data_IF_371015722580
#
_entry.id   IF_371015722580
#
_cell.length_a   1.000
_cell.length_b   1.000
_cell.length_c   1.000
_cell.angle_alpha   90.00
_cell.angle_beta   90.00
_cell.angle_gamma   90.00
#
_symmetry.space_group_name_H-M   'P 1'
#
loop_
_entity.id
_entity.type
_entity.pdbx_description
1 polymer ?
#
# COMPACT_ATOMS: atom_id res chain seq x y z
N UNK A 1 19.00 2.48 18.23
CA UNK A 1 18.41 3.55 17.96
C UNK A 1 18.67 4.90 17.03
N UNK A 2 18.73 4.31 15.79
CA UNK A 2 19.14 6.45 15.01
C UNK A 2 17.49 6.34 14.26
N UNK A 3 16.97 8.09 15.39
CA UNK A 3 16.22 8.67 14.94
C UNK A 3 16.22 9.23 13.87
N UNK A 4 15.95 8.70 13.06
CA UNK A 4 15.57 8.90 11.71
C UNK A 4 13.84 8.89 11.19
N UNK A 5 13.43 9.97 10.37
CA UNK A 5 11.71 10.15 10.31
C UNK A 5 10.91 9.05 9.44
N UNK A 6 11.92 8.56 8.11
CA UNK A 6 11.69 7.26 7.99
C UNK A 6 12.11 6.15 8.56
N UNK A 7 11.57 5.95 10.03
CA UNK A 7 11.47 4.59 10.49
C UNK A 7 9.95 4.13 10.87
N UNK A 8 9.44 3.03 10.28
CA UNK A 8 8.37 2.38 10.28
C UNK A 8 7.19 2.34 11.56
N UNK A 9 8.62 1.84 12.94
CA UNK A 9 8.05 2.24 13.89
C UNK A 9 6.95 3.32 14.40
N UNK A 10 7.93 4.32 14.26
CA UNK A 10 7.64 5.69 14.80
C UNK A 10 6.24 6.12 13.71
N UNK A 11 6.34 6.08 12.57
CA UNK A 11 5.20 6.06 11.50
C UNK A 11 4.07 5.58 11.71
N UNK A 12 3.90 4.27 11.92
CA UNK A 12 2.73 3.10 12.79
C UNK A 12 2.46 3.31 13.64
N UNK A 13 2.93 4.13 14.77
CA UNK A 13 2.26 4.59 16.40
C UNK A 13 1.88 6.32 16.13
N UNK A 14 2.32 6.80 15.76
CA UNK A 14 2.12 8.39 15.07
C UNK A 14 0.55 8.42 14.35
N UNK A 15 0.34 7.60 13.27
CA UNK A 15 -0.52 7.07 12.35
C UNK A 15 -1.92 6.91 13.56
N UNK A 16 -1.91 5.49 13.87
CA UNK A 16 -2.88 5.43 15.16
C UNK A 16 -3.30 6.04 16.55
N UNK A 17 -1.96 7.15 17.07
CA UNK A 17 -2.22 8.06 17.75
C UNK A 17 -3.26 8.98 17.17
N UNK A 18 -3.06 9.32 15.66
CA UNK A 18 -4.03 10.34 15.28
C UNK A 18 -4.95 9.74 15.23
N UNK A 19 -5.05 8.61 14.71
CA UNK A 19 -6.32 8.10 14.08
C UNK A 19 -7.64 7.92 15.20
N UNK A 20 -6.51 7.62 16.92
CA UNK A 20 -7.16 6.92 18.09
C UNK A 20 -7.72 8.51 18.33
N UNK A 21 -7.17 9.47 18.73
CA UNK A 21 -7.49 11.19 19.14
C UNK A 21 -8.53 11.44 18.16
N UNK A 22 -8.32 11.28 16.97
CA UNK A 22 -10.06 12.31 15.97
C UNK A 22 -11.01 11.28 16.08
N UNK A 23 -11.14 9.93 16.36
CA UNK A 23 -12.16 9.07 16.94
C UNK A 23 -12.42 9.23 18.03
N UNK A 24 -11.85 10.14 18.87
CA UNK A 24 -12.59 10.57 20.10
C UNK A 24 -13.10 12.01 20.32
N UNK A 25 -12.93 12.34 19.41
CA UNK A 25 -13.40 14.01 18.98
C UNK A 25 -14.65 13.67 18.42
N UNK A 26 -15.40 12.48 17.66
CA UNK A 26 -16.63 12.86 17.40
C UNK A 26 -17.31 13.78 16.53
N UNK A 27 -16.34 14.25 15.74
CA UNK A 27 -16.86 15.25 15.07
C UNK A 27 -17.80 14.61 13.58
N UNK A 28 -18.42 16.01 13.21
CA UNK A 28 -20.20 15.24 12.50
C UNK A 28 -20.76 14.23 12.62
N UNK A 29 -20.90 14.28 14.32
CA UNK A 29 -21.62 12.87 14.65
C UNK A 29 -21.00 11.61 14.18
N UNK A 30 -19.67 11.18 14.56
CA UNK A 30 -19.14 10.47 14.47
C UNK A 30 -19.71 9.30 15.90
N UNK A 31 -20.10 7.73 15.28
CA UNK A 31 -20.70 7.26 16.29
C UNK A 31 -18.84 6.86 17.14
N UNK A 32 -19.35 6.20 18.63
CA UNK A 32 -17.97 5.68 19.52
C UNK A 32 -18.44 4.33 19.11
N UNK A 33 -16.75 3.74 19.00
CA UNK A 33 -17.06 2.04 18.62
C UNK A 33 -17.13 1.85 20.38
N UNK A 34 -17.35 0.15 20.65
CA UNK A 34 -17.27 -0.73 21.47
C UNK A 34 -16.11 -0.57 21.85
N UNK A 35 -16.05 -0.72 23.67
CA UNK A 35 -14.80 -0.96 24.10
C UNK A 35 -13.99 -2.21 23.61
N UNK A 36 -14.59 -3.45 23.21
CA UNK A 36 -13.93 -4.50 22.67
C UNK A 36 -13.27 -3.89 21.40
N UNK A 37 -13.33 -3.31 20.35
CA UNK A 37 -12.83 -2.86 19.50
C UNK A 37 -11.73 -1.76 19.95
N UNK A 38 -11.41 -0.85 20.34
CA UNK A 38 -10.46 -0.25 20.98
C UNK A 38 -9.43 -1.54 21.61
N UNK A 39 -10.19 -2.43 22.59
CA UNK A 39 -9.49 -3.46 23.11
C UNK A 39 -8.40 -4.22 22.09
N UNK A 40 -9.16 -5.02 20.89
CA UNK A 40 -8.30 -5.13 19.95
C UNK A 40 -7.19 -4.33 19.21
N UNK A 41 -7.07 -2.99 18.83
CA UNK A 41 -6.79 -2.08 17.88
C UNK A 41 -5.43 -2.14 19.21
N UNK A 42 -5.51 -1.86 20.58
CA UNK A 42 -4.62 -1.98 21.54
C UNK A 42 -3.40 -2.62 21.58
N UNK A 43 -4.28 -4.53 21.84
CA UNK A 43 -3.42 -5.05 21.68
C UNK A 43 -3.05 -5.34 20.02
N UNK A 44 -2.96 -5.47 19.29
CA UNK A 44 -2.46 -5.47 17.94
C UNK A 44 -1.22 -4.09 17.78
N UNK A 45 -1.45 -2.82 18.46
CA UNK A 45 -0.23 -1.93 18.60
C UNK A 45 0.86 -2.33 19.45
N UNK A 46 0.45 -2.76 20.80
CA UNK A 46 0.98 -3.20 21.45
C UNK A 46 2.37 -4.77 20.81
N UNK A 47 1.70 -5.30 20.40
CA UNK A 47 1.66 -6.58 19.55
C UNK A 47 3.18 -6.44 18.06
N UNK A 48 2.49 -5.21 17.65
CA UNK A 48 3.43 -4.10 16.62
C UNK A 48 5.02 -4.13 17.39
N UNK A 49 4.76 -3.52 18.32
CA UNK A 49 5.55 -2.75 18.97
C UNK A 49 6.57 -3.53 19.78
N UNK A 50 5.97 -4.95 19.94
CA UNK A 50 7.09 -6.27 20.59
C UNK A 50 7.66 -6.90 19.59
N UNK A 51 7.18 -7.13 17.97
CA UNK A 51 7.55 -7.06 17.44
C UNK A 51 8.72 -6.42 16.45
N UNK A 52 8.67 -5.12 16.48
CA UNK A 52 9.76 -4.26 16.67
C UNK A 52 10.51 -4.11 17.14
N UNK A 53 10.29 -4.35 18.35
CA UNK A 53 11.44 -4.37 19.39
C UNK A 53 12.39 -6.19 19.25
N UNK A 54 11.59 -6.57 18.80
CA UNK A 54 12.38 -8.32 18.87
C UNK A 54 13.32 -8.05 17.67
N UNK A 55 12.47 -7.30 16.31
CA UNK A 55 13.80 -7.18 15.68
C UNK A 55 15.13 -6.62 15.90
N UNK A 56 15.17 -6.20 16.37
CA UNK A 56 16.90 -5.25 16.77
C UNK A 56 17.23 -6.61 17.95
N UNK A 57 16.64 -7.46 18.60
CA UNK A 57 17.61 -8.10 19.68
C UNK A 57 18.29 -9.97 18.47
N UNK A 58 16.98 -9.99 17.92
CA UNK A 58 17.02 -10.93 16.93
C UNK A 58 17.60 -10.71 15.52
N UNK A 59 17.82 -9.69 15.02
CA UNK A 59 17.93 -9.13 13.84
C UNK A 59 19.83 -9.48 13.50
N UNK A 60 20.47 -9.41 14.00
CA UNK A 60 21.62 -10.09 13.89
C UNK A 60 22.37 -11.50 13.95
N UNK A 61 20.77 -12.19 14.90
CA UNK A 61 21.70 -13.56 15.02
C UNK A 61 21.28 -15.03 13.96
N UNK A 62 20.27 -14.55 13.49
CA UNK A 62 19.44 -15.49 12.04
C UNK A 62 19.67 -14.68 11.32
N UNK A 63 20.38 -15.56 9.71
CA UNK A 63 20.12 -15.04 8.37
C UNK A 63 19.81 -16.45 8.11
N UNK A 64 18.29 -16.38 7.35
CA UNK A 64 17.42 -17.16 6.52
C UNK A 64 18.18 -17.18 5.39
N UNK A 65 19.45 -18.08 5.09
CA UNK A 65 19.76 -18.34 3.81
C UNK A 65 19.68 -19.89 3.37
N UNK A 66 18.28 -19.29 1.98
CA UNK A 66 17.52 -20.65 1.23
C UNK A 66 18.98 -20.96 0.59
N UNK A 67 19.76 -20.29 0.07
CA UNK A 67 20.67 -20.96 -0.87
C UNK A 67 22.67 -20.62 -0.60
N UNK A 68 22.98 -21.30 -0.04
CA UNK A 68 24.51 -21.14 0.14
C UNK A 68 24.98 -20.24 -1.31
N UNK A 69 24.82 -18.90 -1.58
CA UNK A 69 25.55 -18.39 -2.63
C UNK A 69 27.12 -18.78 -2.04
N UNK A 70 27.79 -19.31 -2.91
CA UNK A 70 29.24 -19.43 -3.22
C UNK A 70 30.39 -18.21 -3.21
N UNK A 71 30.86 -18.12 -1.99
CA UNK A 71 31.23 -16.85 -1.91
C UNK A 71 32.38 -16.14 -3.24
N UNK A 72 31.99 -16.50 -4.29
CA UNK A 72 33.14 -16.29 -5.23
C UNK A 72 32.98 -15.47 -6.46
N UNK A 73 31.59 -15.00 -6.24
CA UNK A 73 31.42 -13.34 -6.86
C UNK A 73 30.79 -12.39 -6.44
N UNK A 74 30.53 -10.99 -6.73
CA UNK A 74 30.65 -10.23 -6.19
C UNK A 74 29.32 -9.89 -7.07
N UNK A 75 28.43 -9.30 -6.60
CA UNK A 75 27.44 -9.08 -7.63
C UNK A 75 26.45 -7.74 -7.06
N UNK A 76 25.49 -6.46 -7.66
CA UNK A 76 24.93 -5.76 -7.36
C UNK A 76 23.51 -6.15 -7.93
N UNK A 77 22.84 -5.56 -7.43
CA UNK A 77 21.39 -5.71 -8.30
C UNK A 77 20.96 -4.53 -8.99
N UNK A 78 20.81 -4.52 -10.09
CA UNK A 78 20.60 -3.54 -11.14
C UNK A 78 18.61 -4.15 -11.84
N UNK A 79 18.09 -2.74 -11.86
CA UNK A 79 16.62 -2.51 -12.74
C UNK A 79 16.66 -3.62 -13.97
N UNK A 80 15.79 -4.61 -13.96
CA UNK A 80 15.90 -5.28 -15.21
C UNK A 80 15.03 -4.01 -16.49
N UNK A 81 15.65 -3.23 -16.70
CA UNK A 81 14.64 -1.88 -17.51
C UNK A 81 14.38 -2.39 -18.88
N UNK A 82 14.64 -3.84 -19.47
CA UNK A 82 13.55 -4.68 -20.65
C UNK A 82 12.26 -4.65 -19.85
N UNK A 83 12.37 -5.39 -18.77
CA UNK A 83 11.08 -5.86 -18.34
C UNK A 83 10.28 -4.55 -17.30
N UNK A 84 10.79 -3.96 -17.13
CA UNK A 84 9.94 -2.45 -16.64
C UNK A 84 9.46 -1.51 -17.75
N UNK A 85 10.12 -1.72 -18.93
CA UNK A 85 9.40 -0.87 -20.27
C UNK A 85 8.19 -1.68 -20.60
N UNK A 86 8.26 -3.14 -20.66
CA UNK A 86 7.29 -3.65 -21.11
C UNK A 86 6.09 -3.87 -20.45
N UNK A 87 6.41 -3.51 -18.92
CA UNK A 87 5.57 -3.58 -17.98
C UNK A 87 4.54 -2.19 -18.01
N UNK A 88 5.55 -1.15 -18.31
CA UNK A 88 4.93 0.07 -18.80
C UNK A 88 4.46 0.10 -19.76
N UNK A 89 4.38 -0.55 -20.78
CA UNK A 89 3.88 -0.26 -22.27
C UNK A 89 2.54 -0.84 -21.76
N UNK A 90 2.36 -2.28 -21.44
CA UNK A 90 1.45 -3.01 -21.02
C UNK A 90 0.22 -2.35 -19.83
N UNK A 91 0.71 -1.65 -19.04
CA UNK A 91 0.27 -0.18 -18.21
C UNK A 91 -0.41 0.57 -18.83
N UNK A 92 0.04 1.23 -20.06
CA UNK A 92 -0.20 2.06 -20.28
C UNK A 92 -1.55 2.02 -21.60
N UNK A 93 -1.09 0.75 -22.13
CA UNK A 93 -2.17 0.28 -22.47
C UNK A 93 -3.48 -0.20 -21.81
N UNK A 94 -3.20 -1.00 -20.97
CA UNK A 94 -4.52 -0.81 -20.08
C UNK A 94 -5.41 0.22 -19.50
N UNK A 95 -4.60 1.19 -19.19
CA UNK A 95 -5.11 2.18 -18.72
C UNK A 95 -5.67 3.12 -19.49
N UNK A 96 -4.93 3.06 -20.87
CA UNK A 96 -6.28 4.01 -21.86
C UNK A 96 -8.16 3.80 -21.82
N UNK A 97 -7.87 2.51 -21.58
CA UNK A 97 -9.37 2.15 -21.70
C UNK A 97 -9.91 3.06 -20.87
N UNK A 98 -10.03 3.07 -19.96
CA UNK A 98 -10.15 3.78 -18.40
C UNK A 98 -10.13 5.17 -18.57
N UNK A 99 -9.07 5.66 -19.14
CA UNK A 99 -8.65 7.22 -19.01
C UNK A 99 -9.36 7.66 -20.04
N UNK A 100 -9.48 7.66 -21.38
CA UNK A 100 -9.99 7.93 -22.52
C UNK A 100 -11.73 8.28 -22.30
N UNK A 101 -12.56 7.53 -21.55
CA UNK A 101 -14.01 7.72 -21.60
C UNK A 101 -14.16 9.00 -20.09
N UNK A 102 -13.00 8.90 -19.38
CA UNK A 102 -12.59 9.83 -18.09
C UNK A 102 -12.55 11.15 -18.85
N UNK A 103 -11.37 11.11 -19.57
CA UNK A 103 -11.03 12.62 -19.82
C UNK A 103 -12.12 13.12 -21.30
N UNK A 104 -12.97 12.31 -21.56
CA UNK A 104 -13.84 13.03 -22.11
C UNK A 104 -15.27 13.95 -21.40
N UNK A 105 -15.63 12.69 -20.36
CA UNK A 105 -16.89 13.35 -19.11
C UNK A 105 -15.83 14.55 -18.12
N UNK A 106 -14.77 14.58 -17.94
CA UNK A 106 -14.15 15.58 -17.25
C UNK A 106 -14.59 17.12 -18.56
N UNK A 107 -13.98 16.72 -19.65
CA UNK A 107 -14.26 17.87 -20.45
C UNK A 107 -15.48 18.26 -20.80
N UNK A 108 -16.39 17.39 -20.46
CA UNK A 108 -17.77 17.76 -20.62
C UNK A 108 -18.39 18.38 -19.09
N UNK A 109 -17.35 18.84 -18.28
CA UNK A 109 -17.87 19.34 -17.43
C UNK A 109 -17.79 18.60 -15.83
N UNK A 110 -17.68 17.00 -16.13
CA UNK A 110 -18.01 16.53 -14.70
C UNK A 110 -16.99 16.38 -14.34
N UNK A 111 -17.08 15.75 -13.28
CA UNK A 111 -16.22 15.73 -11.67
C UNK A 111 -15.21 14.35 -11.50
N UNK A 112 -14.43 14.64 -11.29
CA UNK A 112 -13.70 13.31 -10.15
C UNK A 112 -14.06 12.05 -9.25
N UNK A 113 -15.32 13.10 -8.31
CA UNK A 113 -15.96 12.70 -7.95
C UNK A 113 -17.48 11.79 -8.08
N UNK A 114 -17.31 12.20 -9.33
CA UNK A 114 -18.69 11.07 -10.05
C UNK A 114 -18.18 9.87 -11.12
N UNK A 115 -16.94 10.02 -11.59
CA UNK A 115 -15.91 8.96 -12.18
C UNK A 115 -15.99 7.95 -10.90
N UNK A 116 -15.48 8.39 -9.43
CA UNK A 116 -14.94 7.67 -8.38
C UNK A 116 -16.70 7.03 -9.15
N UNK A 117 -17.45 7.29 -8.25
CA UNK A 117 -18.52 7.02 -7.91
C UNK A 117 -19.35 5.68 -9.10
N UNK A 118 -19.08 6.14 -10.26
CA UNK A 118 -19.20 5.27 -11.33
C UNK A 118 -18.43 4.09 -11.25
N UNK A 119 -17.44 4.26 -10.77
CA UNK A 119 -16.49 3.05 -10.88
C UNK A 119 -16.88 2.09 -9.56
N UNK A 120 -17.23 2.42 -8.46
CA UNK A 120 -17.73 2.28 -7.29
C UNK A 120 -18.49 1.20 -7.68
N UNK A 121 -19.47 1.87 -8.69
CA UNK A 121 -20.40 1.04 -9.05
C UNK A 121 -20.67 0.23 -10.42
N UNK A 122 -19.45 -0.14 -10.76
CA UNK A 122 -19.10 -0.66 -11.90
C UNK A 122 -18.45 -2.07 -11.27
N UNK A 123 -17.49 -1.79 -10.38
CA UNK A 123 -16.27 -2.61 -9.83
C UNK A 123 -17.35 -3.64 -9.22
N UNK A 124 -18.41 -3.78 -8.73
CA UNK A 124 -19.00 -4.44 -8.07
C UNK A 124 -19.50 -5.70 -9.41
N UNK A 125 -19.51 -5.56 -10.39
CA UNK A 125 -19.81 -6.16 -11.63
C UNK A 125 -18.43 -6.80 -12.18
N UNK A 126 -17.66 -8.08 -11.30
CA UNK A 126 -16.50 -8.56 -11.60
C UNK A 126 -17.17 -9.56 -12.84
N UNK A 127 -18.01 -9.76 -13.44
CA UNK A 127 -18.50 -10.78 -15.07
C UNK A 127 -18.61 -9.79 -16.06
N UNK A 128 -18.12 -8.49 -16.29
CA UNK A 128 -18.53 -8.01 -17.36
C UNK A 128 -16.90 -7.52 -18.34
N UNK A 129 -15.98 -8.28 -17.58
CA UNK A 129 -14.51 -7.86 -18.04
C UNK A 129 -13.66 -9.07 -18.56
N UNK A 130 -13.20 -9.12 -20.10
CA UNK A 130 -12.62 -10.25 -20.69
C UNK A 130 -11.65 -10.94 -19.48
N UNK A 131 -11.62 -12.01 -19.78
CA UNK A 131 -10.60 -12.61 -18.68
C UNK A 131 -8.86 -12.30 -19.14
N UNK A 132 -8.80 -11.86 -20.12
CA UNK A 132 -7.35 -11.36 -20.70
C UNK A 132 -7.46 -9.93 -19.52
N UNK A 133 -8.27 -8.98 -19.76
CA UNK A 133 -8.50 -7.76 -19.19
C UNK A 133 -8.47 -7.94 -17.46
N UNK A 134 -9.48 -8.84 -17.02
CA UNK A 134 -8.61 -9.46 -15.69
C UNK A 134 -7.32 -9.58 -15.13
N UNK A 135 -6.88 -10.40 -16.05
CA UNK A 135 -5.21 -10.90 -15.90
C UNK A 135 -4.53 -9.89 -15.82
N UNK A 136 -4.74 -8.85 -16.78
CA UNK A 136 -3.86 -7.89 -17.01
C UNK A 136 -4.13 -6.48 -16.24
N UNK A 137 -5.24 -6.57 -15.47
CA UNK A 137 -5.74 -5.77 -14.37
C UNK A 137 -5.07 -6.38 -13.10
N UNK A 138 -5.10 -7.44 -12.56
CA UNK A 138 -4.97 -7.83 -11.38
C UNK A 138 -3.41 -8.06 -11.34
N UNK A 139 -2.66 -8.80 -12.41
CA UNK A 139 -1.10 -9.46 -12.32
C UNK A 139 0.18 -8.42 -12.79
N UNK A 140 -0.57 -7.69 -13.51
CA UNK A 140 0.35 -6.46 -14.14
C UNK A 140 0.06 -4.74 -13.93
N UNK A 141 -0.84 -4.47 -14.18
CA UNK A 141 -1.42 -3.01 -14.28
C UNK A 141 -1.47 -2.53 -12.70
N UNK A 142 -2.44 -3.17 -12.25
CA UNK A 142 -2.18 -2.56 -10.58
C UNK A 142 -0.99 -2.58 -9.95
N UNK A 143 -0.53 -4.08 -10.07
CA UNK A 143 0.71 -4.28 -9.57
C UNK A 143 1.91 -4.07 -9.69
N UNK A 144 1.64 -3.34 -10.88
CA UNK A 144 3.27 -2.52 -11.76
C UNK A 144 2.79 -1.00 -10.56
N UNK A 145 1.55 0.02 -11.22
CA UNK A 145 1.40 1.21 -10.75
C UNK A 145 1.92 1.14 -9.21
N UNK A 146 1.42 0.56 -8.18
CA UNK A 146 2.34 0.50 -6.64
C UNK A 146 3.56 0.31 -6.71
N UNK A 147 4.31 -0.39 -7.22
CA UNK A 147 5.97 -0.39 -7.37
C UNK A 147 6.30 0.58 -7.77
N UNK A 148 5.94 1.37 -9.24
CA UNK A 148 6.21 2.05 -10.53
C UNK A 148 7.32 3.67 -9.55
N UNK A 149 6.40 4.17 -8.69
CA UNK A 149 6.83 5.41 -7.63
C UNK A 149 8.24 4.95 -7.12
N UNK A 150 8.15 3.50 -6.60
CA UNK A 150 9.40 3.15 -5.80
C UNK A 150 10.97 2.78 -6.46
N UNK A 151 10.52 2.69 -7.69
CA UNK A 151 11.35 1.61 -8.14
C UNK A 151 12.05 2.86 -9.35
N UNK A 152 11.38 4.17 -9.82
CA UNK A 152 11.06 5.42 -10.41
C UNK A 152 12.46 6.02 -9.89
N UNK A 153 11.56 6.64 -8.50
CA UNK A 153 12.87 7.29 -7.49
C UNK A 153 13.65 7.07 -7.30
N UNK A 154 13.62 5.64 -6.78
CA UNK A 154 14.81 4.68 -6.42
C UNK A 154 16.15 5.32 -7.56
N UNK A 155 15.55 4.93 -9.11
CA UNK A 155 16.79 4.83 -9.84
C UNK A 155 17.00 6.51 -10.00
N UNK A 156 16.09 7.30 -10.18
CA UNK A 156 16.08 8.33 -10.46
C UNK A 156 17.36 9.26 -9.80
N UNK A 157 17.04 8.84 -8.28
CA UNK A 157 17.59 9.49 -7.25
C UNK A 157 19.64 9.24 -6.74
N UNK A 158 19.30 7.53 -6.86
CA UNK A 158 20.47 6.80 -6.45
C UNK A 158 21.13 5.66 -7.38
N UNK A 159 20.32 5.59 -8.38
CA UNK A 159 20.53 4.30 -9.80
C UNK A 159 21.16 5.32 -10.80
N UNK A 160 20.60 4.58 -12.03
CA UNK A 160 21.51 4.97 -13.16
C UNK A 160 20.45 6.37 -13.91
N UNK A 161 19.94 7.28 -12.55
CA UNK A 161 19.04 8.53 -13.14
C UNK A 161 18.07 8.67 -14.32
N UNK A 162 17.37 7.16 -14.99
CA UNK A 162 16.70 7.32 -16.10
C UNK A 162 15.48 8.04 -16.18
N UNK A 163 15.71 9.22 -17.05
CA UNK A 163 14.92 10.36 -16.85
C UNK A 163 13.82 9.54 -17.95
N UNK A 164 13.98 8.99 -18.52
CA UNK A 164 12.64 8.23 -19.31
C UNK A 164 11.76 7.64 -18.82
N UNK A 165 12.17 6.45 -17.52
CA UNK A 165 11.13 5.78 -16.65
C UNK A 165 10.69 6.46 -15.64
N UNK A 166 11.53 7.69 -15.36
CA UNK A 166 10.50 9.09 -14.61
C UNK A 166 9.53 9.81 -15.26
N UNK A 167 9.75 9.95 -16.43
CA UNK A 167 8.22 10.53 -17.26
C UNK A 167 7.39 9.60 -17.75
N UNK A 168 7.31 8.23 -17.86
CA UNK A 168 6.88 7.22 -18.04
C UNK A 168 5.83 6.88 -16.66
N UNK A 169 6.59 7.10 -15.43
CA UNK A 169 5.66 7.01 -14.27
C UNK A 169 4.91 7.82 -13.98
N UNK A 170 5.34 9.02 -14.40
CA UNK A 170 4.27 10.42 -14.11
C UNK A 170 3.40 10.70 -15.06
N UNK A 171 3.29 10.02 -16.06
CA UNK A 171 2.39 9.70 -17.25
C UNK A 171 0.98 8.99 -16.61
N UNK A 172 1.96 7.31 -16.39
CA UNK A 172 0.75 6.51 -15.83
C UNK A 172 0.19 6.78 -14.70
N UNK A 173 0.92 7.69 -13.47
CA UNK A 173 0.07 7.98 -12.69
C UNK A 173 -1.01 9.08 -12.33
N UNK A 174 -0.86 10.66 -14.12
CA UNK A 174 -1.55 11.11 -14.09
C UNK A 174 -3.15 9.87 -14.36
N UNK A 175 -2.41 9.44 -15.80
CA UNK A 175 -4.03 8.22 -16.08
C UNK A 175 -4.40 7.68 -15.14
N UNK A 176 -4.20 7.15 -14.00
CA UNK A 176 -4.60 6.54 -13.15
C UNK A 176 -5.27 7.58 -12.02
N UNK A 177 -4.55 8.59 -11.82
CA UNK A 177 -5.69 9.74 -11.19
C UNK A 177 -6.92 10.11 -11.96
N UNK A 178 -6.55 10.11 -13.15
CA UNK A 178 -8.14 10.52 -14.35
C UNK A 178 -8.99 9.47 -14.44
N UNK A 179 -8.58 8.12 -14.60
CA UNK A 179 -9.26 7.19 -14.58
C UNK A 179 -9.80 7.09 -13.81
N UNK A 180 -9.29 6.82 -12.38
CA UNK A 180 -10.08 6.74 -10.88
C UNK A 180 -10.51 7.27 -9.65
N UNK A 181 -10.31 8.78 -9.91
CA UNK A 181 -9.85 9.63 -8.87
C UNK A 181 -9.06 9.68 -7.43
N UNK A 182 -8.42 8.51 -7.68
CA UNK A 182 -7.32 7.45 -6.57
C UNK A 182 -6.00 8.36 -6.38
N UNK A 183 -5.34 8.82 -5.07
CA UNK A 183 -5.10 9.75 -5.03
C UNK A 183 -3.48 8.84 -3.91
N UNK A 184 -3.76 7.56 -3.81
CA UNK A 184 -3.11 6.60 -2.78
C UNK A 184 -1.47 6.17 -3.89
N UNK A 185 -1.43 6.35 -5.14
CA UNK A 185 0.04 6.16 -5.88
C UNK A 185 0.47 7.91 -5.85
N UNK A 186 0.30 8.54 -6.21
CA UNK A 186 0.69 9.80 -5.36
C UNK A 186 1.61 10.09 -4.02
N UNK A 187 0.79 9.92 -3.12
CA UNK A 187 1.47 9.39 -1.88
C UNK A 187 2.44 8.79 -1.65
N UNK A 188 2.22 7.61 -2.64
CA UNK A 188 3.20 6.36 -2.63
C UNK A 188 4.50 7.04 -3.03
N UNK A 189 4.11 8.12 -4.66
CA UNK A 189 5.78 8.66 -4.80
C UNK A 189 6.26 9.99 -4.20
N UNK A 190 5.08 10.56 -2.93
CA UNK A 190 5.86 11.93 -1.90
C UNK A 190 6.59 10.84 -1.22
N UNK A 191 6.05 9.71 -0.60
CA UNK A 191 7.26 8.68 0.63
C UNK A 191 8.28 8.07 -0.45
N UNK A 192 8.03 7.92 -1.37
CA UNK A 192 9.51 7.23 -1.69
C UNK A 192 10.35 8.59 -2.39
N UNK A 193 9.91 9.79 -2.23
CA UNK A 193 10.84 10.78 -2.41
C UNK A 193 11.44 11.04 -1.16
N UNK A 194 10.75 10.98 -0.38
CA UNK A 194 11.34 11.19 1.19
C UNK A 194 12.22 10.29 1.89
N UNK A 195 12.44 9.14 1.83
CA UNK A 195 12.55 7.81 2.14
C UNK A 195 14.56 7.83 1.29
N UNK A 196 14.02 8.11 0.14
CA UNK A 196 15.00 8.10 -1.21
C UNK A 196 16.66 8.96 -0.83
N UNK A 197 15.25 10.69 -0.21
CA UNK A 197 16.35 11.77 0.21
C UNK A 197 16.85 11.31 1.23
N UNK A 198 16.01 10.67 2.17
CA UNK A 198 16.94 10.63 3.61
C UNK A 198 18.01 9.66 3.69
N UNK A 199 18.05 8.64 2.52
CA UNK A 199 19.05 7.59 2.49
C UNK A 199 20.44 8.52 1.66
N UNK A 200 19.82 8.63 0.56
CA UNK A 200 21.17 9.79 0.05
C UNK A 200 21.87 10.62 0.85
N UNK A 201 21.31 11.67 1.82
CA UNK A 201 21.49 12.38 2.78
C UNK A 201 22.43 11.82 3.44
N UNK A 202 21.70 10.35 3.93
CA UNK A 202 23.38 9.27 5.00
C UNK A 202 24.59 8.72 4.15
N UNK A 203 24.24 8.20 2.85
CA UNK A 203 25.72 8.00 1.63
C UNK A 203 26.88 9.40 1.40
N UNK A 204 25.94 9.91 1.71
CA UNK A 204 26.87 11.68 1.22
C UNK A 204 27.41 12.43 2.39
N UNK A 205 26.80 11.88 3.54
CA UNK A 205 27.67 12.73 4.60
C UNK A 205 28.83 11.74 4.89
N UNK A 206 29.13 10.84 4.43
CA UNK A 206 30.35 9.95 4.87
C UNK A 206 31.40 10.45 3.66
N UNK A 207 31.14 11.24 2.58
CA UNK A 207 31.84 10.97 1.48
C UNK A 207 31.76 12.78 0.74
N UNK A 208 30.55 13.30 1.02
CA UNK A 208 30.29 14.99 0.72
C UNK A 208 29.99 16.18 1.72
N UNK A 209 30.43 16.75 1.46
CA UNK A 209 30.18 18.24 2.78
C UNK A 209 28.59 18.43 2.78
N UNK A 210 27.68 18.08 3.58
CA UNK A 210 26.23 18.03 3.66
C UNK A 210 25.52 19.34 3.24
N UNK A 211 26.13 20.51 3.43
CA UNK A 211 25.94 21.43 3.05
C UNK A 211 25.35 21.74 1.50
N UNK A 212 26.37 21.17 0.56
CA UNK A 212 26.61 21.61 -0.38
C UNK A 212 25.17 20.54 -1.60
N UNK A 213 25.26 19.04 -0.45
CA UNK A 213 24.12 18.52 -0.82
C UNK A 213 22.34 19.30 -0.87
N UNK A 214 22.38 19.19 0.35
CA UNK A 214 21.50 19.62 0.86
C UNK A 214 20.87 21.06 0.16
N UNK A 215 21.77 22.01 -0.75
CA UNK A 215 21.82 23.21 -1.07
C UNK A 215 21.35 23.22 -2.62
N UNK A 216 21.99 21.97 -3.20
CA UNK A 216 21.76 21.09 -4.45
C UNK A 216 20.45 20.56 -5.05
N UNK A 217 20.30 19.55 -3.97
CA UNK A 217 19.30 18.88 -4.10
C UNK A 217 17.48 19.20 -3.72
N UNK A 218 18.07 20.04 -2.61
CA UNK A 218 17.07 20.58 -1.10
C UNK A 218 15.92 21.37 -2.30
N UNK A 219 16.18 22.10 -3.03
CA UNK A 219 15.29 22.98 -4.00
C UNK A 219 14.79 21.94 -4.92
N UNK A 220 15.18 21.51 -5.88
CA UNK A 220 14.37 20.81 -6.23
C UNK A 220 13.67 19.65 -5.19
N UNK A 221 13.98 18.48 -4.70
CA UNK A 221 13.39 18.04 -3.38
C UNK A 221 11.96 18.58 -3.08
N UNK A 222 12.53 19.80 -2.63
CA UNK A 222 10.98 20.76 -2.22
C UNK A 222 9.71 20.92 -3.05
N UNK A 223 9.95 21.23 -4.29
CA UNK A 223 9.53 22.25 -5.55
C UNK A 223 9.15 20.68 -5.84
N UNK A 224 9.68 19.40 -6.00
CA UNK A 224 8.79 18.01 -6.30
C UNK A 224 7.63 17.79 -5.03
N UNK A 225 7.91 18.08 -3.72
CA UNK A 225 7.53 17.55 -3.03
C UNK A 225 6.18 18.77 -2.59
N UNK A 226 6.33 19.45 -2.66
CA UNK A 226 5.20 20.74 -3.27
C UNK A 226 4.45 20.37 -4.14
N UNK A 227 5.04 19.93 -5.11
CA UNK A 227 4.16 19.45 -6.43
C UNK A 227 3.25 18.17 -6.51
N UNK A 228 3.53 17.62 -5.26
CA UNK A 228 3.13 16.30 -5.23
C UNK A 228 1.80 16.73 -3.97
N UNK A 229 2.35 17.71 -3.76
CA UNK A 229 1.30 18.03 -2.28
C UNK A 229 0.50 18.94 -3.32
N UNK A 230 0.75 19.61 -4.00
CA UNK A 230 -0.33 20.31 -4.96
C UNK A 230 -1.72 19.32 -6.23
N UNK A 231 -0.56 18.94 -6.34
CA UNK A 231 -1.70 18.16 -7.44
C UNK A 231 -2.73 16.95 -6.17
N UNK A 232 -2.39 16.48 -4.75
CA UNK A 232 -3.14 15.68 -4.15
C UNK A 232 -4.32 16.69 -3.57
N UNK A 233 -3.90 17.95 -3.34
CA UNK A 233 -5.15 19.03 -2.93
C UNK A 233 -5.90 18.93 -4.02
N UNK A 234 -5.60 19.65 -5.32
CA UNK A 234 -6.63 19.74 -6.65
C UNK A 234 -7.13 18.60 -6.44
N UNK A 235 -7.06 17.36 -6.42
CA UNK A 235 -7.42 15.77 -6.97
C UNK A 235 -8.48 15.87 -5.74
N UNK A 236 -8.27 16.60 -4.42
CA UNK A 236 -9.31 16.18 -3.26
C UNK A 236 -10.35 17.38 -3.77
N UNK A 237 -9.79 18.33 -3.91
CA UNK A 237 -10.80 19.66 -4.16
C UNK A 237 -12.08 19.30 -5.01
N UNK A 238 -11.62 18.92 -5.99
CA UNK A 238 -12.41 18.40 -7.31
C UNK A 238 -13.00 16.54 -7.00
N UNK A 239 -12.97 16.39 -6.14
CA UNK A 239 -13.96 15.16 -5.64
C UNK A 239 -14.63 15.38 -4.34
N UNK A 240 -14.13 16.28 -3.25
CA UNK A 240 -14.80 16.43 -2.37
C UNK A 240 -15.89 17.51 -2.17
N UNK A 241 -15.59 18.96 -3.16
CA UNK A 241 -15.82 20.17 -2.68
C UNK A 241 -15.66 20.81 -1.78
N UNK A 242 -16.92 21.22 -0.61
CA UNK A 242 -16.65 22.33 0.18
C UNK A 242 -16.88 21.32 1.71
N UNK A 243 -16.90 20.27 1.25
CA UNK A 243 -17.10 18.85 2.36
C UNK A 243 -15.71 17.84 2.38
N UNK A 244 -14.58 18.57 1.60
CA UNK A 244 -12.72 17.99 1.77
C UNK A 244 -12.77 17.65 3.22
N UNK A 245 -12.84 18.90 3.72
CA UNK A 245 -12.81 18.41 5.40
C UNK A 245 -12.98 17.55 5.88
N UNK A 246 -14.44 17.25 6.41
CA UNK A 246 -15.15 16.18 6.63
C UNK A 246 -15.14 14.94 5.85
N UNK A 247 -14.59 14.84 5.23
CA UNK A 247 -14.20 13.60 4.39
C UNK A 247 -13.11 13.32 4.85
N UNK A 248 -12.18 14.63 5.08
CA UNK A 248 -10.65 13.91 5.47
C UNK A 248 -10.78 13.31 6.91
N UNK A 249 -11.48 13.82 7.51
CA UNK A 249 -11.78 13.90 9.02
C UNK A 249 -12.00 12.15 9.15
N UNK A 250 -13.23 11.63 8.32
CA UNK A 250 -13.44 10.30 8.47
C UNK A 250 -12.45 9.28 7.70
N UNK A 251 -12.05 9.60 6.88
CA UNK A 251 -10.98 8.81 6.04
C UNK A 251 -9.77 8.62 7.61
N UNK A 252 -9.80 9.46 8.89
CA UNK A 252 -9.04 8.95 9.73
C UNK A 252 -9.17 8.80 10.68
N UNK A 253 -10.53 9.39 10.89
CA UNK A 253 -11.59 8.93 12.25
C UNK A 253 -12.59 7.56 11.88
N UNK A 254 -12.91 7.16 10.74
CA UNK A 254 -13.97 6.00 11.07
C UNK A 254 -13.13 4.72 11.73
N UNK A 255 -12.32 4.41 11.73
CA UNK A 255 -11.51 3.05 11.65
C UNK A 255 -12.08 2.64 12.68
N UNK A 256 -12.04 2.81 13.81
CA UNK A 256 -12.59 2.16 15.05
C UNK A 256 -14.34 1.61 14.90
N UNK A 257 -14.82 2.62 14.31
CA UNK A 257 -16.50 2.78 14.23
C UNK A 257 -16.59 0.90 12.73
N UNK A 258 -15.93 1.05 12.07
CA UNK A 258 -15.33 0.40 10.76
C UNK A 258 -14.94 -0.86 11.67
N UNK A 259 -14.14 -1.34 12.55
CA UNK A 259 -13.89 -2.57 12.48
C UNK A 259 -15.35 -2.80 13.32
N UNK A 260 -15.78 -2.40 14.42
CA UNK A 260 -16.85 -2.84 15.09
C UNK A 260 -17.66 -3.22 14.84
N UNK A 261 -18.30 -2.40 13.81
CA UNK A 261 -18.93 -3.51 13.12
C UNK A 261 -18.88 -4.75 12.01
N UNK A 262 -17.95 -4.10 11.00
CA UNK A 262 -17.12 -6.13 11.00
C UNK A 262 -16.66 -7.06 11.61
N UNK A 263 -16.27 -7.01 12.92
CA UNK A 263 -16.06 -7.92 14.18
C UNK A 263 -17.32 -8.40 14.58
N UNK A 264 -18.72 -8.07 14.42
CA UNK A 264 -19.57 -8.40 14.94
C UNK A 264 -20.18 -9.19 13.53
N UNK A 265 -19.64 -8.88 12.47
CA UNK A 265 -19.90 -9.54 11.49
C UNK A 265 -19.34 -11.40 11.36
N UNK A 266 -17.81 -11.12 11.88
CA UNK A 266 -17.10 -12.33 11.91
C UNK A 266 -17.75 -13.02 13.06
N UNK A 267 -17.72 -12.09 14.18
CA UNK A 267 -18.55 -13.29 15.55
C UNK A 267 -19.52 -13.81 15.02
N UNK A 268 -20.64 -13.29 14.59
CA UNK A 268 -21.84 -13.48 14.55
C UNK A 268 -22.30 -15.10 13.21
N UNK A 269 -21.16 -14.72 12.29
CA UNK A 269 -20.86 -15.64 11.48
C UNK A 269 -19.89 -17.16 11.63
N UNK A 270 -19.36 -16.89 13.03
CA UNK A 270 -18.08 -17.96 13.45
C UNK A 270 -17.14 -18.21 12.62
N UNK A 271 -16.96 -17.28 11.19
CA UNK A 271 -15.52 -17.78 10.53
C UNK A 271 -14.75 -17.61 10.84
N UNK A 272 -13.34 -18.19 10.83
CA UNK A 272 -12.22 -18.65 11.08
C UNK A 272 -11.11 -18.84 9.85
N UNK A 273 -11.05 -17.63 9.50
CA UNK A 273 -10.12 -17.94 8.12
C UNK A 273 -8.39 -18.24 8.15
N UNK A 274 -7.49 -18.69 9.44
CA UNK A 274 -6.49 -19.48 9.15
C UNK A 274 -5.72 -18.98 8.48
N UNK A 275 -5.31 -17.41 8.02
CA UNK A 275 -4.31 -16.87 7.76
C UNK A 275 -5.19 -16.19 5.77
N UNK A 276 -6.13 -17.20 5.81
CA UNK A 276 -6.52 -17.19 4.01
C UNK A 276 -7.29 -15.76 4.14
N UNK A 277 -7.30 -14.28 5.01
CA UNK A 277 -7.84 -13.44 5.08
C UNK A 277 -6.83 -12.28 4.66
N UNK A 278 -5.88 -12.92 6.02
CA UNK A 278 -5.06 -11.62 5.79
C UNK A 278 -3.85 -11.55 4.76
N UNK A 279 -3.59 -12.95 4.20
CA UNK A 279 -2.71 -13.56 2.69
C UNK A 279 -3.60 -13.59 1.49
N UNK A 280 -5.10 -13.34 1.76
CA UNK A 280 -5.75 -13.52 0.09
C UNK A 280 -5.18 -12.81 -0.86
N UNK A 281 -3.84 -11.83 -0.73
CA UNK A 281 -3.58 -11.40 -1.48
C UNK A 281 -2.97 -12.01 -2.31
N UNK A 282 -2.28 -13.23 -2.05
CA UNK A 282 -1.68 -14.39 -2.24
C UNK A 282 -1.93 -15.21 -2.36
N UNK A 283 -3.07 -15.84 -1.88
CA UNK A 283 -4.25 -17.43 -2.15
C UNK A 283 -5.33 -16.81 -3.29
N UNK A 284 -5.61 -15.75 -3.66
CA UNK A 284 -6.51 -15.19 -4.33
C UNK A 284 -5.71 -15.61 -5.82
N UNK A 285 -4.32 -14.97 -6.06
CA UNK A 285 -3.86 -15.60 -7.11
C UNK A 285 -3.03 -16.89 -7.48
N UNK A 286 -3.27 -17.49 -6.36
CA UNK A 286 -3.28 -19.06 -6.61
C UNK A 286 -4.10 -19.74 -7.07
N UNK A 287 -5.22 -19.33 -6.52
CA UNK A 287 -7.16 -19.82 -6.61
C UNK A 287 -7.44 -19.85 -8.14
N UNK A 288 -7.48 -18.32 -8.13
CA UNK A 288 -7.83 -17.97 -9.63
C UNK A 288 -6.58 -18.13 -10.55
N UNK A 289 -5.46 -18.26 -10.67
CA UNK A 289 -5.11 -19.50 -11.71
C UNK A 289 -5.45 -21.15 -11.99
N UNK A 290 -5.92 -21.67 -10.53
CA UNK A 290 -6.50 -22.76 -10.82
C UNK A 290 -7.78 -22.93 -11.40
N UNK A 291 -8.26 -21.80 -11.53
CA UNK A 291 -9.75 -21.93 -11.98
C UNK A 291 -10.27 -21.43 -13.08
N UNK A 292 -9.12 -20.28 -14.00
CA UNK A 292 -9.32 -19.80 -15.10
C UNK A 292 -7.88 -20.31 -15.92
N UNK A 293 -7.24 -21.21 -15.80
CA UNK A 293 -6.69 -21.86 -16.25
C UNK A 293 -6.55 -23.35 -16.66
N UNK A 294 -6.80 -23.93 -15.54
CA UNK A 294 -7.11 -25.23 -15.01
C UNK A 294 -8.50 -26.12 -14.67
N UNK A 295 -9.97 -24.66 -14.38
CA UNK A 295 -11.29 -24.97 -14.36
C UNK A 295 -11.01 -25.43 -13.14
N UNK A 296 -10.55 -25.46 -12.33
CA UNK A 296 -10.66 -26.14 -10.82
C UNK A 296 -11.72 -24.97 -10.38
N UNK A 297 -13.27 -25.47 -9.59
CA UNK A 297 -13.81 -24.65 -8.97
C UNK A 297 -13.01 -23.94 -7.63
N UNK A 298 -13.71 -22.70 -7.34
CA UNK A 298 -12.94 -22.00 -6.07
C UNK A 298 -13.79 -23.14 -4.63
N UNK A 299 -12.63 -23.45 -3.85
CA UNK A 299 -12.89 -24.10 -2.41
C UNK A 299 -13.84 -23.32 -2.11
N UNK A 300 -15.00 -24.03 -1.24
CA UNK A 300 -15.70 -23.01 -1.03
C UNK A 300 -15.41 -22.30 0.74
N UNK A 301 -14.35 -22.95 1.37
CA UNK A 301 -13.70 -22.35 2.75
C UNK A 301 -13.06 -21.18 2.04
N UNK A 302 -12.35 -20.85 0.40
CA UNK A 302 -11.72 -19.44 0.14
C UNK A 302 -13.04 -19.12 -0.11
N UNK A 303 -13.84 -19.26 -0.96
CA UNK A 303 -15.22 -18.48 -1.42
C UNK A 303 -15.80 -17.59 -0.06
N UNK A 304 -15.75 -18.54 0.86
CA UNK A 304 -16.76 -17.20 2.22
C UNK A 304 -15.76 -16.38 3.03
N UNK A 305 -14.72 -16.57 2.73
CA UNK A 305 -13.65 -16.08 3.59
C UNK A 305 -13.40 -14.41 2.73
N UNK A 306 -12.93 -14.93 0.84
CA UNK A 306 -12.61 -14.14 0.46
C UNK A 306 -14.19 -12.89 0.14
N UNK A 307 -15.52 -13.86 0.16
CA UNK A 307 -16.70 -12.79 0.11
C UNK A 307 -16.78 -12.04 1.30
N UNK A 308 -16.46 -12.67 2.29
CA UNK A 308 -15.99 -11.71 3.52
C UNK A 308 -15.26 -10.27 3.54
N UNK A 309 -14.31 -10.75 2.48
CA UNK A 309 -12.92 -9.48 2.34
C UNK A 309 -13.47 -8.27 1.60
N UNK A 310 -14.12 -9.19 0.58
CA UNK A 310 -15.20 -8.16 -0.37
C UNK A 310 -16.20 -7.09 0.36
N UNK A 311 -16.90 -8.39 1.19
CA UNK A 311 -17.70 -7.28 1.62
C UNK A 311 -17.70 -6.28 2.37
N UNK A 312 -16.43 -6.20 3.11
CA UNK A 312 -16.22 -4.84 3.36
C UNK A 312 -15.76 -3.63 2.95
N UNK A 313 -15.57 -3.72 1.67
CA UNK A 313 -15.74 -2.84 0.21
C UNK A 313 -16.80 -2.32 -0.11
N UNK A 314 -17.45 -3.64 -0.43
CA UNK A 314 -18.93 -3.50 -1.36
C UNK A 314 -20.19 -2.90 -0.41
N UNK A 315 -20.32 -3.61 1.42
CA UNK A 315 -21.37 -3.44 1.94
C UNK A 315 -20.98 -2.03 2.97
N UNK A 316 -21.96 -0.40 2.44
CA UNK A 316 -21.86 0.20 3.33
C UNK A 316 -22.82 0.38 4.69
N UNK A 317 -21.66 0.34 5.87
CA UNK A 317 -22.04 0.43 6.82
C UNK A 317 -22.34 1.70 7.73
N UNK A 318 -23.16 2.15 8.20
CA UNK A 318 -23.65 3.61 9.25
C UNK A 318 -22.78 3.66 10.47
N UNK A 319 -22.24 4.62 9.96
CA UNK A 319 -20.45 4.81 11.23
C UNK A 319 -21.04 6.87 11.61
N UNK A 320 -22.32 7.06 11.44
CA UNK A 320 -22.75 8.55 12.14
C UNK A 320 -23.95 8.17 12.46
N UNK A 321 -24.23 9.54 13.18
CA UNK A 321 -26.00 9.59 13.08
C UNK A 321 -26.54 10.30 11.82
N UNK A 322 -27.74 10.73 11.28
CA UNK A 322 -28.48 10.61 10.33
C UNK A 322 -27.77 10.40 8.90
N UNK A 323 -27.50 9.13 9.26
CA UNK A 323 -27.23 8.32 7.92
C UNK A 323 -25.83 8.18 7.38
N UNK A 324 -25.10 8.76 8.13
CA UNK A 324 -23.41 8.63 7.88
C UNK A 324 -23.07 7.39 7.08
N UNK A 325 -22.68 7.08 6.29
CA UNK A 325 -22.22 5.37 5.66
C UNK A 325 -21.35 5.56 5.12
N UNK A 326 -20.22 4.83 5.40
CA UNK A 326 -18.95 4.37 4.61
C UNK A 326 -18.71 2.86 4.67
N UNK A 327 -17.73 2.51 3.20
CA UNK A 327 -17.63 1.47 3.28
C UNK A 327 -15.78 1.40 3.28
N UNK A 328 -15.11 -0.10 3.06
CA UNK A 328 -13.76 -0.19 3.30
C UNK A 328 -13.19 0.34 4.64
N UNK A 329 -11.98 0.46 5.17
CA UNK A 329 -11.48 1.18 6.08
C UNK A 329 -11.69 0.39 7.16
N UNK A 330 -12.15 -1.32 7.02
CA UNK A 330 -11.80 -2.04 8.32
C UNK A 330 -10.92 -2.14 9.37
N UNK A 331 -9.63 -1.58 8.61
CA UNK A 331 -8.47 -1.78 9.38
C UNK A 331 -7.89 -3.08 9.42
N UNK A 332 -6.10 -3.09 9.14
CA UNK A 332 -5.17 -4.33 9.86
C UNK A 332 -5.53 -5.35 10.36
N UNK A 333 -6.09 -5.11 11.79
CA UNK A 333 -6.50 -5.77 12.72
C UNK A 333 -7.66 -6.94 12.42
N UNK A 334 -8.89 -6.18 11.49
CA UNK A 334 -9.88 -7.07 11.11
C UNK A 334 -9.82 -8.23 10.62
N UNK A 335 -8.90 -8.25 9.67
CA UNK A 335 -7.95 -9.45 8.72
C UNK A 335 -7.30 -10.09 9.19
N UNK A 336 -6.76 -9.81 10.57
CA UNK A 336 -6.16 -10.67 11.41
C UNK A 336 -7.21 -11.31 12.33
N UNK A 337 -7.99 -10.81 12.62
CA UNK A 337 -9.02 -10.65 13.68
C UNK A 337 -10.12 -12.68 13.11
N UNK A 338 -10.03 -12.11 11.91
CA UNK A 338 -11.19 -13.06 10.71
C UNK A 338 -9.78 -14.10 11.09
N UNK A 339 -8.86 -14.02 10.70
CA UNK A 339 -7.88 -15.51 10.41
C UNK A 339 -7.71 -16.37 11.96
N UNK A 340 -7.74 -15.62 13.60
CA UNK A 340 -7.80 -16.07 14.29
C UNK A 340 -8.19 -15.14 15.75
N UNK A 341 -8.84 -14.44 15.30
CA UNK A 341 -9.38 -13.53 16.97
C UNK A 341 -7.83 -12.95 17.45
N UNK A 342 -8.31 -12.64 18.74
CA UNK A 342 -7.07 -12.01 19.18
C UNK A 342 -5.30 -12.87 18.70
N UNK A 343 -5.87 -13.53 18.82
CA UNK A 343 -4.56 -14.40 19.20
C UNK A 343 -4.16 -14.22 17.54
N UNK A 344 -4.62 -14.21 16.19
CA UNK A 344 -4.44 -13.85 14.88
C UNK A 344 -3.77 -12.62 15.40
N UNK A 345 -4.48 -11.79 15.73
CA UNK A 345 -4.00 -10.11 15.99
C UNK A 345 -2.78 -10.22 16.33
N UNK A 346 -2.12 -10.76 17.73
CA UNK A 346 -1.14 -10.90 18.20
C UNK A 346 -0.07 -11.19 17.40
N UNK A 347 0.12 -12.49 16.78
CA UNK A 347 0.78 -13.15 16.12
C UNK A 347 0.89 -12.73 14.88
N UNK A 348 0.39 -11.81 14.22
CA UNK A 348 0.28 -11.47 12.71
C UNK A 348 0.72 -10.02 12.62
N UNK A 349 0.13 -9.04 13.70
CA UNK A 349 1.13 -7.47 13.79
C UNK A 349 2.44 -8.06 14.26
N UNK A 350 2.63 -8.97 15.13
CA UNK A 350 3.93 -9.48 15.93
C UNK A 350 4.75 -9.71 14.90
N UNK A 351 4.54 -10.47 13.79
CA UNK A 351 5.45 -10.58 12.62
C UNK A 351 5.81 -9.56 11.63
N UNK A 352 4.39 -9.02 11.57
CA UNK A 352 4.85 -7.82 10.69
C UNK A 352 5.69 -6.63 11.14
N UNK A 353 5.53 -6.10 12.39
CA UNK A 353 6.38 -5.48 13.26
C UNK A 353 7.71 -5.73 13.05
N UNK A 354 7.99 -7.31 13.56
CA UNK A 354 9.43 -7.58 12.71
C UNK A 354 9.85 -7.31 11.63
N UNK A 355 9.22 -7.80 10.88
CA UNK A 355 9.73 -7.98 9.60
C UNK A 355 9.49 -6.64 8.80
N UNK A 356 8.57 -5.56 8.59
CA UNK A 356 8.94 -4.24 8.28
C UNK A 356 10.21 -3.44 8.60
N UNK A 357 10.72 -3.56 10.07
CA UNK A 357 12.04 -3.17 10.94
C UNK A 357 13.00 -4.10 10.14
N UNK A 358 12.95 -4.96 10.09
CA UNK A 358 13.57 -5.89 8.99
C UNK A 358 14.01 -5.36 7.86
N UNK A 359 13.30 -5.24 7.27
CA UNK A 359 13.46 -4.73 5.31
C UNK A 359 13.88 -3.37 5.41
N UNK A 360 13.56 -2.23 6.86
CA UNK A 360 13.84 -1.13 7.08
C UNK A 360 15.59 -1.32 7.26
N UNK A 361 15.87 -2.22 7.99
CA UNK A 361 17.30 -1.90 8.55
C UNK A 361 18.50 -2.54 7.31
N UNK A 362 18.00 -3.79 6.39
CA UNK A 362 18.45 -3.76 4.84
C UNK A 362 18.63 -2.63 4.26
N UNK A 363 17.76 -1.93 4.04
CA UNK A 363 17.51 -1.02 3.29
C UNK A 363 18.27 0.52 3.57
N UNK A 364 18.14 0.79 5.06
CA UNK A 364 19.30 1.47 5.49
C UNK A 364 20.84 1.25 5.45
N UNK A 365 20.89 0.09 6.30
CA UNK A 365 22.29 -0.04 6.58
C UNK A 365 23.26 -0.78 5.45
N UNK A 366 22.15 -2.10 4.44
CA UNK A 366 22.69 -2.67 3.74
C UNK A 366 22.55 -2.24 2.03
N UNK A 367 22.38 -1.09 1.49
CA UNK A 367 21.74 -0.27 0.88
C UNK A 367 21.85 -0.67 -0.79
N UNK A 368 21.37 -1.19 -1.14
CA UNK A 368 21.36 -1.71 -2.53
C UNK A 368 19.78 -1.40 -3.71
N UNK A 369 19.22 -0.97 -4.54
CA UNK A 369 18.13 -0.23 -5.34
C UNK A 369 17.13 -1.51 -4.87
N UNK A 370 17.24 -2.68 -5.32
CA UNK A 370 16.27 -3.43 -4.73
C UNK A 370 15.75 -3.29 -3.45
N UNK A 371 16.93 -3.15 -2.09
CA UNK A 371 16.23 -3.39 -0.94
C UNK A 371 15.35 -2.08 -0.70
N UNK A 372 15.80 -0.95 -1.56
CA UNK A 372 15.27 0.70 -0.90
C UNK A 372 13.71 0.86 -1.47
N UNK A 373 13.72 -0.01 -3.00
CA UNK A 373 12.39 0.15 -3.68
C UNK A 373 11.17 -1.05 -2.71
N UNK A 374 12.08 -2.10 -2.51
CA UNK A 374 11.29 -2.92 -1.53
C UNK A 374 10.70 -2.08 -0.13
N UNK A 375 11.90 -1.45 0.54
CA UNK A 375 11.06 -0.91 1.65
C UNK A 375 9.96 0.30 1.07
N UNK A 376 10.52 0.73 0.31
CA UNK A 376 9.24 1.83 -0.04
C UNK A 376 8.05 1.51 -0.30
N UNK A 377 7.91 0.41 -0.82
CA UNK A 377 6.67 -0.44 -0.99
C UNK A 377 6.26 -0.54 0.46
N UNK A 378 7.17 -1.48 1.40
CA UNK A 378 6.60 -1.77 2.89
C UNK A 378 6.26 -0.64 3.59
N UNK A 379 7.17 0.48 3.23
CA UNK A 379 6.66 2.19 4.41
C UNK A 379 5.23 2.25 3.63
N UNK A 380 4.93 2.30 2.23
CA UNK A 380 3.77 2.77 2.13
C UNK A 380 2.19 1.91 2.50
N UNK A 381 2.77 0.76 2.53
CA UNK A 381 1.39 -0.84 3.02
C UNK A 381 1.39 -0.20 4.02
N UNK A 382 2.94 -0.14 5.19
CA UNK A 382 2.38 0.37 7.00
C UNK A 382 1.40 1.55 7.01
N UNK A 383 1.57 2.25 5.83
CA UNK A 383 0.98 3.88 6.25
C UNK A 383 -0.55 3.67 5.73
N UNK A 384 -0.71 2.61 4.96
CA UNK A 384 -2.25 2.01 4.54
C UNK A 384 -2.84 1.75 5.17
N UNK A 385 -2.00 0.42 6.72
CA UNK A 385 -2.62 0.00 7.24
C UNK A 385 -3.68 0.15 8.03
N UNK A 386 -4.50 1.30 8.32
CA UNK A 386 -5.79 2.25 9.08
C UNK A 386 -6.50 1.76 7.89
N UNK A 387 -6.21 1.25 6.55
CA UNK A 387 -7.62 0.92 5.66
C UNK A 387 -7.45 -0.31 5.60
N UNK A 388 -6.78 -1.25 5.37
CA UNK A 388 -6.69 -3.22 5.78
C UNK A 388 -5.21 -3.50 5.81
N UNK A 389 -5.46 -4.81 5.62
CA UNK A 389 -3.59 -5.25 6.03
C UNK A 389 -3.30 -5.26 4.54
N UNK A 390 -1.71 -4.78 4.26
CA UNK A 390 -1.44 -4.75 3.32
C UNK A 390 -0.93 -6.12 2.43
N UNK A 391 -1.06 -7.20 3.35
CA UNK A 391 -0.72 -8.72 1.86
C UNK A 391 -2.79 -9.24 1.58
N UNK A 392 -3.39 -8.37 2.61
CA UNK A 392 -4.90 -9.01 1.91
C UNK A 392 -5.06 -8.84 0.82
N UNK A 393 -4.25 -7.34 0.10
CA UNK A 393 -4.67 -6.56 -1.11
C UNK A 393 -4.19 -7.33 -2.35
N UNK A 394 -4.09 -8.33 -3.11
CA UNK A 394 -4.23 -8.54 -4.14
C UNK A 394 -2.98 -7.89 -4.73
N UNK A 395 -3.11 -6.94 -5.21
CA UNK A 395 -2.32 -5.93 -5.76
C UNK A 395 -1.25 -5.38 -4.83
N UNK A 396 -1.10 -5.40 -4.10
CA UNK A 396 0.14 -5.19 -2.95
C UNK A 396 0.90 -6.64 -2.88
N UNK A 397 0.19 -7.40 -2.56
CA UNK A 397 0.64 -8.99 -2.43
C UNK A 397 1.37 -9.05 -3.90
N UNK A 398 1.13 -9.27 -5.11
CA UNK A 398 1.96 -8.98 -5.99
C UNK A 398 2.85 -7.75 -6.47
N UNK A 399 2.68 -6.79 -6.12
CA UNK A 399 3.67 -5.96 -6.19
C UNK A 399 4.83 -6.15 -5.43
N UNK A 400 4.95 -6.44 -4.23
CA UNK A 400 5.88 -7.20 -2.95
C UNK A 400 6.34 -8.04 -4.19
N UNK A 401 5.85 -9.60 -4.88
CA UNK A 401 6.64 -10.47 -5.37
C UNK A 401 7.11 -10.23 -6.66
N UNK A 402 6.65 -8.91 -7.14
CA UNK A 402 7.44 -8.00 -8.55
C UNK A 402 8.45 -7.79 -8.19
N UNK A 403 8.77 -6.94 -6.84
CA UNK A 403 10.20 -6.14 -6.72
C UNK A 403 10.97 -7.14 -5.90
N UNK A 404 10.62 -8.43 -5.18
CA UNK A 404 11.52 -9.54 -4.38
C UNK A 404 11.88 -10.51 -6.07
N UNK A 405 11.46 -10.92 -6.77
CA UNK A 405 11.64 -11.37 -8.05
C UNK A 405 11.89 -11.90 -9.46
N UNK A 406 11.41 -10.24 -9.84
CA UNK A 406 11.52 -10.09 -11.46
C UNK A 406 11.98 -8.99 -11.59
N UNK A 407 11.72 -7.69 -11.11
CA UNK A 407 12.25 -6.56 -11.23
C UNK A 407 13.79 -6.38 -11.57
N UNK A 408 14.14 -6.78 -10.45
CA UNK A 408 16.08 -6.83 -9.86
C UNK A 408 16.31 -7.86 -10.68
N UNK A 409 17.52 -7.64 -11.54
CA UNK A 409 18.40 -9.02 -11.91
C UNK A 409 19.81 -8.55 -10.89
N UNK A 410 20.32 -9.71 -10.78
CA UNK A 410 21.97 -9.25 -10.35
C UNK A 410 22.71 -9.44 -11.70
N UNK A 411 23.52 -8.13 -11.08
CA UNK A 411 25.43 -8.51 -12.59
C UNK A 411 25.66 -8.39 -11.39
N UNK A 412 26.52 -9.58 -12.18
CA UNK A 412 28.16 -9.78 -11.69
C UNK A 412 29.01 -9.22 -12.39
N UNK A 413 30.28 -8.76 -11.10
CA UNK A 413 31.34 -8.14 -11.60
C UNK A 413 32.42 -9.43 -12.12
#
# INVERSE_FOLDING_TARGET
MKRTIINPGPMFFFSWAIILYLSTLQLYGLKLASETSYHIMGIGIYSFAAGHIASFFFGGKYKFVLQKESHTKMFTWEINYKLVYLLCALTIIYNIVGTIPSLIYLIQGGSLGSIRTAIQNSDTNFTSDSIIMNFLKMFIARPFVNILPSIAICDFLIGKRNKKLLFLTTVILLMGLISTGGRNQIINLGISLVICFVIIGKQNTEKINMKKFKKKYGKFFIATFLLVLFIVYIATKSRSGDAAVRQLYYYFAMQPVMLDNWVSVVDSSNLLGWGMASFNGIFFVIFWMLHNLLFFPYPDFFNNIFTMVLNTENIWVTIGVAGVNANAYVTTFWHLYLDGRIFGVVLGMFIYGYYVTRVFSQAYFNTNLKKISLYCLMYFGTFLMFTRFPFSNIYFAVSWIMIAFFVFRKKYY
#
